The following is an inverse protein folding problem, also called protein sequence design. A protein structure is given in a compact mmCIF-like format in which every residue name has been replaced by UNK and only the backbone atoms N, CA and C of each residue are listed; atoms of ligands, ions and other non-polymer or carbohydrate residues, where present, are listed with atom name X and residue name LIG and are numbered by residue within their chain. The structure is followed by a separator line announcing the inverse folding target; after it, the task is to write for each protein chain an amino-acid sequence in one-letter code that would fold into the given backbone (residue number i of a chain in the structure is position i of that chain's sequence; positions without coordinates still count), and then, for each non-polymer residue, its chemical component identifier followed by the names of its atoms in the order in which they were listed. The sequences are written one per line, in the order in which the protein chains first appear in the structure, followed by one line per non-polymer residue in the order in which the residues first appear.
data_IF_433801536143
#
_entry.id   IF_433801536143
#
_cell.length_a   1.000
_cell.length_b   1.000
_cell.length_c   1.000
_cell.angle_alpha   90.00
_cell.angle_beta   90.00
_cell.angle_gamma   90.00
#
_symmetry.space_group_name_H-M   'P 1'
#
loop_
_entity.id
_entity.type
_entity.pdbx_description
1 polymer ?
#
# COMPACT_ATOMS: atom_id res chain seq x y z
N UNK A 1 -5.29 5.48 -20.00
CA UNK A 1 -5.76 4.08 -20.31
C UNK A 1 -4.95 3.18 -18.95
N UNK A 2 -5.97 3.01 -17.62
CA UNK A 2 -5.31 2.03 -16.31
C UNK A 2 -4.88 0.44 -16.77
N UNK A 3 -3.53 0.63 -16.63
CA UNK A 3 -2.95 -0.76 -16.55
C UNK A 3 -4.20 -1.38 -15.41
N UNK A 4 -4.91 -2.17 -15.57
CA UNK A 4 -5.46 -2.87 -14.41
C UNK A 4 -4.37 -4.23 -14.19
N UNK A 5 -3.60 -3.80 -13.26
CA UNK A 5 -3.05 -5.49 -12.86
C UNK A 5 -3.48 -6.65 -13.15
N UNK A 6 -3.50 -7.75 -13.23
CA UNK A 6 -3.93 -9.12 -13.21
C UNK A 6 -4.07 -9.06 -12.17
N UNK A 7 -5.03 -10.09 -11.51
CA UNK A 7 -5.49 -10.37 -9.88
C UNK A 7 -4.05 -11.05 -9.56
N UNK A 8 -3.78 -12.43 -10.24
CA UNK A 8 -3.10 -13.46 -10.18
C UNK A 8 -1.46 -12.52 -9.98
N UNK A 9 -1.26 -12.02 -10.81
CA UNK A 9 0.05 -10.93 -10.41
C UNK A 9 0.37 -10.24 -9.32
N UNK A 10 -1.16 -9.48 -9.04
CA UNK A 10 -1.07 -8.51 -8.13
C UNK A 10 -0.50 -9.25 -6.75
N UNK A 11 -1.66 -10.69 -6.55
CA UNK A 11 -1.19 -11.58 -5.81
C UNK A 11 0.14 -11.67 -5.57
N UNK A 12 0.49 -12.20 -6.30
CA UNK A 12 2.05 -12.79 -6.23
C UNK A 12 3.24 -11.77 -6.03
N UNK A 13 2.92 -10.43 -6.49
CA UNK A 13 3.81 -9.33 -5.66
C UNK A 13 3.67 -9.03 -4.30
N UNK A 14 2.47 -9.67 -3.62
CA UNK A 14 1.70 -9.33 -2.42
C UNK A 14 2.86 -10.50 -1.24
N UNK A 15 2.92 -11.70 -2.23
CA UNK A 15 3.29 -12.83 -1.14
C UNK A 15 4.54 -12.32 -1.72
N UNK A 16 5.23 -11.88 -2.45
CA UNK A 16 6.67 -11.86 -2.52
C UNK A 16 7.50 -10.55 -1.66
N UNK A 17 6.27 -9.74 -1.51
CA UNK A 17 6.77 -8.64 -0.65
C UNK A 17 6.55 -8.75 0.81
N UNK A 18 6.24 -9.71 1.04
CA UNK A 18 6.29 -10.84 2.57
C UNK A 18 7.12 -11.34 2.60
N UNK A 19 7.24 -12.55 2.14
CA UNK A 19 8.57 -13.18 1.61
C UNK A 19 9.87 -12.36 1.95
N UNK A 20 10.15 -11.33 0.92
CA UNK A 20 11.03 -10.59 1.07
C UNK A 20 11.40 -9.87 2.28
N UNK A 21 10.19 -9.41 3.41
CA UNK A 21 10.07 -8.35 4.49
C UNK A 21 10.74 -9.58 5.34
N UNK A 22 10.76 -10.27 5.61
CA UNK A 22 11.39 -11.29 6.38
C UNK A 22 13.12 -10.86 6.27
N UNK A 23 13.37 -10.79 4.96
CA UNK A 23 15.02 -10.37 4.98
C UNK A 23 15.90 -9.23 5.89
N UNK A 24 14.41 -8.11 6.23
CA UNK A 24 15.03 -6.94 7.44
C UNK A 24 14.53 -6.18 6.59
N UNK A 25 13.83 -5.48 5.97
CA UNK A 25 13.74 -4.13 5.55
C UNK A 25 11.78 -4.26 5.04
N UNK A 26 11.30 -3.13 5.21
CA UNK A 26 10.14 -3.01 5.22
C UNK A 26 9.69 -3.02 3.24
N UNK A 27 8.95 -4.02 3.02
CA UNK A 27 8.45 -4.07 1.16
C UNK A 27 7.22 -3.50 1.17
N UNK A 28 7.15 -2.49 -0.03
CA UNK A 28 6.18 -1.86 -0.30
C UNK A 28 5.77 -2.54 -1.85
N UNK A 29 3.96 -2.36 -2.29
CA UNK A 29 3.67 -2.70 -3.34
C UNK A 29 2.64 -1.08 -3.77
N UNK A 30 3.31 -0.86 -5.51
CA UNK A 30 2.29 0.36 -5.42
C UNK A 30 1.08 0.63 -5.01
N UNK A 31 0.49 1.76 -5.43
CA UNK A 31 -0.77 2.42 -5.21
C UNK A 31 -2.15 1.67 -5.68
N UNK A 32 -2.89 0.53 -4.76
CA UNK A 32 -4.02 -0.15 -5.26
C UNK A 32 -5.05 0.80 -5.10
N UNK A 33 -5.80 0.70 -5.93
CA UNK A 33 -7.62 1.25 -5.70
C UNK A 33 -7.73 0.08 -5.12
N UNK A 34 -9.35 0.11 -4.89
CA UNK A 34 -10.51 -0.42 -3.99
C UNK A 34 -10.44 -1.65 -4.02
N UNK A 35 -10.11 -2.43 -5.29
CA UNK A 35 -10.90 -4.10 -5.14
C UNK A 35 -9.26 -4.38 -5.16
N UNK A 36 -7.73 -3.90 -5.73
CA UNK A 36 -6.46 -4.23 -5.02
C UNK A 36 -6.60 -4.34 -4.23
N UNK A 37 -6.65 -3.21 -3.11
CA UNK A 37 -6.28 -3.19 -1.46
C UNK A 37 -7.34 -4.76 -0.87
N UNK A 38 -8.59 -4.76 -1.68
CA UNK A 38 -9.40 -5.55 -0.74
C UNK A 38 -8.65 -7.08 -1.28
N UNK A 39 -8.04 -7.49 -2.55
CA UNK A 39 -7.43 -8.49 -3.05
C UNK A 39 -5.80 -8.64 -2.20
N UNK A 40 -5.31 -7.45 -1.73
CA UNK A 40 -4.12 -7.56 -1.08
C UNK A 40 -4.45 -8.01 0.34
N UNK A 41 -5.83 -7.55 0.72
CA UNK A 41 -6.15 -7.97 2.32
C UNK A 41 -6.05 -9.40 2.46
N UNK A 42 -6.86 -9.54 1.44
CA UNK A 42 -7.29 -11.30 1.34
C UNK A 42 -5.97 -12.00 1.12
N UNK A 43 -5.22 -11.76 0.44
CA UNK A 43 -4.02 -12.57 0.25
C UNK A 43 -2.78 -12.51 1.36
N UNK A 44 -3.05 -11.71 2.45
CA UNK A 44 -2.21 -11.36 3.62
C UNK A 44 -3.06 -12.15 4.52
N UNK A 45 -4.19 -12.06 4.40
CA UNK A 45 -5.06 -13.24 5.66
C UNK A 45 -4.96 -14.42 5.28
N UNK A 46 -4.89 -15.10 3.90
CA UNK A 46 -4.84 -16.33 3.62
C UNK A 46 -3.15 -16.54 3.71
N UNK A 47 -2.63 -16.14 3.64
CA UNK A 47 -0.90 -16.15 3.48
C UNK A 47 -0.59 -16.18 5.30
N UNK A 48 -1.50 -15.75 6.26
CA UNK A 48 -1.36 -15.30 7.67
C UNK A 48 -0.03 -14.62 7.84
N UNK A 49 0.14 -13.75 6.55
CA UNK A 49 1.31 -12.18 7.50
C UNK A 49 0.49 -11.52 8.20
N UNK A 50 1.33 -11.53 9.28
CA UNK A 50 0.88 -10.58 10.80
C UNK A 50 1.34 -8.80 10.92
N UNK A 51 2.05 -9.47 9.81
CA UNK A 51 3.21 -7.58 9.91
C UNK A 51 2.93 -6.94 8.70
N UNK A 52 1.94 -6.59 8.40
CA UNK A 52 1.28 -6.04 7.24
C UNK A 52 0.55 -4.70 7.41
N UNK A 53 0.49 -3.75 6.54
CA UNK A 53 -0.49 -2.40 6.53
C UNK A 53 -0.91 -2.02 5.03
N UNK A 54 -2.23 -1.74 5.39
CA UNK A 54 -2.31 -0.54 3.62
C UNK A 54 -2.39 0.40 4.02
N UNK A 55 -1.84 1.28 3.41
CA UNK A 55 -1.93 2.87 3.94
C UNK A 55 -1.79 3.77 2.71
N UNK A 56 -2.18 5.05 2.69
CA UNK A 56 -2.58 5.74 1.31
C UNK A 56 -2.06 7.23 1.64
N UNK A 57 -1.46 7.81 2.95
CA UNK A 57 -0.85 9.18 3.44
C UNK A 57 -1.65 9.92 4.03
N UNK A 58 -2.93 9.44 4.16
CA UNK A 58 -3.92 9.94 5.46
C UNK A 58 -5.33 8.30 5.18
N UNK A 59 -5.89 9.34 6.80
CA UNK A 59 -6.63 8.23 7.18
C UNK A 59 -7.96 7.45 5.44
N UNK A 60 -8.40 8.33 5.36
CA UNK A 60 -9.36 8.33 3.87
C UNK A 60 -9.23 8.33 2.28
N UNK A 61 -7.64 7.82 2.20
CA UNK A 61 -7.34 7.40 1.14
C UNK A 61 -7.28 6.67 0.03
N UNK A 62 -8.07 6.74 -1.02
CA UNK A 62 -9.07 6.11 -1.82
C UNK A 62 -7.81 5.45 -2.40
N UNK A 63 -6.81 5.82 -2.85
CA UNK A 63 -5.47 4.28 -2.97
C UNK A 63 -4.47 4.60 -2.22
N UNK A 64 -4.50 3.61 -1.86
CA UNK A 64 -3.51 3.00 -0.55
C UNK A 64 -2.02 1.99 -1.09
N UNK A 65 -1.00 1.84 -0.21
CA UNK A 65 0.13 1.18 -0.79
C UNK A 65 -0.10 -0.14 0.16
N UNK A 66 0.34 -1.41 -0.24
CA UNK A 66 0.24 -2.76 0.66
C UNK A 66 1.78 -2.34 0.93
N UNK A 67 1.84 -2.34 2.61
CA UNK A 67 3.19 -2.82 3.28
C UNK A 67 3.91 -4.22 3.89
N UNK A 68 4.74 -4.69 3.30
CA UNK A 68 4.88 -6.07 4.63
C UNK A 68 5.92 -5.59 5.23
N UNK A 69 6.26 -5.53 6.37
CA UNK A 69 7.11 -5.37 7.31
C UNK A 69 8.35 -7.05 8.18
N UNK A 70 9.31 -6.59 8.54
CA UNK A 70 10.22 -7.15 8.97
C UNK A 70 9.40 -7.65 10.76
N UNK A 71 9.73 -8.88 11.04
CA UNK A 71 9.00 -9.25 12.27
C UNK A 71 9.19 -8.75 13.52
N UNK A 72 10.10 -7.21 13.71
CA UNK A 72 10.95 -6.97 14.47
C UNK A 72 10.12 -5.70 14.66
N UNK A 73 9.49 -5.04 13.47
CA UNK A 73 9.29 -3.64 13.11
C UNK A 73 7.78 -3.79 12.98
N UNK A 74 7.17 -2.85 14.30
CA UNK A 74 5.69 -2.34 13.81
C UNK A 74 5.45 -2.05 12.51
N UNK A 75 4.13 -2.42 11.92
CA UNK A 75 3.61 -1.19 10.65
C UNK A 75 3.01 -0.30 11.39
N UNK A 76 3.58 1.01 10.48
CA UNK A 76 2.77 2.06 10.68
C UNK A 76 3.06 3.37 9.83
N UNK A 77 2.01 4.01 9.54
CA UNK A 77 1.79 5.06 8.70
C UNK A 77 3.18 5.75 7.92
N UNK A 78 3.51 6.30 9.02
CA UNK A 78 4.89 6.84 8.81
C UNK A 78 5.99 6.15 8.19
N UNK A 79 5.89 5.09 8.14
CA UNK A 79 7.02 4.32 7.41
C UNK A 79 6.85 4.16 5.90
N UNK A 80 5.31 4.12 5.59
CA UNK A 80 5.36 4.22 4.01
C UNK A 80 5.91 5.23 3.26
N UNK A 81 6.65 4.77 2.02
CA UNK A 81 7.26 6.13 1.10
C UNK A 81 5.71 6.67 0.71
N UNK A 82 4.92 7.40 1.02
CA UNK A 82 4.15 8.42 0.70
C UNK A 82 4.07 9.60 1.40
N UNK A 83 3.59 10.52 0.88
CA UNK A 83 3.19 11.76 1.57
C UNK A 83 2.35 12.24 0.91
N UNK A 84 1.37 12.89 1.51
CA UNK A 84 0.19 13.40 1.48
C UNK A 84 0.67 15.03 1.05
N UNK A 85 0.31 15.30 -0.32
CA UNK A 85 0.14 17.02 -0.77
C UNK A 85 -0.95 17.61 -0.66
N UNK A 86 -1.66 18.98 -0.06
CA UNK A 86 -2.63 19.58 -0.43
C UNK A 86 -1.96 20.45 -1.53
N UNK A 87 -2.74 20.78 -2.75
CA UNK A 87 -2.93 21.88 -3.43
C UNK A 87 -3.86 22.98 -3.39
N UNK A 88 -3.62 24.08 -3.19
CA UNK A 88 -4.58 25.29 -2.65
C UNK A 88 -4.85 26.46 -3.90
N UNK A 89 -5.67 26.64 -4.29
CA UNK A 89 -5.71 28.02 -5.44
C UNK A 89 -5.15 29.29 -5.27
N UNK A 90 -4.83 30.04 -6.30
CA UNK A 90 -4.40 31.04 -6.20
C UNK A 90 -5.10 32.05 -5.85
N UNK A 91 -5.10 32.72 -5.09
CA UNK A 91 -6.18 34.02 -4.55
C UNK A 91 -6.40 35.01 -6.08
N UNK A 92 -5.54 34.45 -6.82
CA UNK A 92 -5.86 35.52 -7.88
C UNK A 92 -6.61 34.94 -9.13
N UNK A 93 -6.67 33.61 -8.94
CA UNK A 93 -7.53 32.99 -9.96
C UNK A 93 -9.00 32.22 -9.34
N UNK A 94 -9.89 33.48 -9.54
CA UNK A 94 -11.19 33.46 -9.07
C UNK A 94 -11.92 33.60 -10.48
N UNK A 95 -12.66 32.00 -10.72
CA UNK A 95 -13.67 31.48 -11.93
C UNK A 95 -14.82 32.59 -11.93
#
# INVERSE_FOLDING_TARGET
MRDVVPDDLLEARIREAARLAEGGRARFVGFLDAHGARLAAETARRGRFSSCLLWGGYADAERVMFGAFPAFLRPAGEKFPVAALTAVYRPQERL
#
